data_IF_818656748102
#
_entry.id   IF_818656748102
#
_cell.length_a   1.000
_cell.length_b   1.000
_cell.length_c   1.000
_cell.angle_alpha   90.00
_cell.angle_beta   90.00
_cell.angle_gamma   90.00
#
_symmetry.space_group_name_H-M   'P 1'
#
loop_
_entity.id
_entity.type
_entity.pdbx_description
1 polymer ?
#
# COMPACT_ATOMS: atom_id res chain seq x y z
N UNK A 1 -11.20 -5.99 16.19
CA UNK A 1 -11.70 -6.87 15.94
C UNK A 1 -13.24 -5.85 15.05
N UNK A 2 -13.87 -5.59 16.21
CA UNK A 2 -15.29 -5.00 16.18
C UNK A 2 -15.54 -3.39 15.45
N UNK A 3 -14.69 -2.54 16.04
CA UNK A 3 -14.13 -1.70 15.35
C UNK A 3 -13.76 -1.13 14.20
N UNK A 4 -12.74 -2.23 12.98
CA UNK A 4 -12.77 -2.41 11.66
C UNK A 4 -14.31 -2.52 10.85
N UNK A 5 -14.73 -3.41 11.37
CA UNK A 5 -16.36 -3.81 10.79
C UNK A 5 -17.27 -2.76 11.39
N UNK A 6 -17.17 -1.97 12.10
CA UNK A 6 -18.70 -0.92 12.42
C UNK A 6 -17.37 0.07 11.20
N UNK A 7 -16.64 0.32 10.98
CA UNK A 7 -16.14 1.44 10.31
C UNK A 7 -16.20 1.16 9.15
N UNK A 8 -16.17 -0.14 8.44
CA UNK A 8 -16.21 -0.47 7.26
C UNK A 8 -18.11 0.05 6.93
N UNK A 9 -18.68 -0.63 7.65
CA UNK A 9 -20.17 -1.03 7.68
C UNK A 9 -20.84 0.69 7.84
N UNK A 10 -20.41 1.77 8.48
CA UNK A 10 -20.67 2.93 8.83
C UNK A 10 -19.96 3.79 7.03
N UNK A 11 -18.21 3.66 7.06
CA UNK A 11 -18.64 4.20 5.22
C UNK A 11 -19.19 3.80 4.45
N UNK A 12 -19.31 2.33 4.14
CA UNK A 12 -20.53 1.85 3.07
C UNK A 12 -21.95 2.53 3.03
N UNK A 13 -22.31 2.99 4.34
CA UNK A 13 -23.26 3.69 4.51
C UNK A 13 -23.76 5.56 4.07
N UNK A 14 -22.26 6.00 3.36
CA UNK A 14 -22.10 7.18 2.90
C UNK A 14 -22.94 7.55 2.11
N UNK A 15 -23.56 8.28 1.98
CA UNK A 15 -24.24 8.76 0.27
C UNK A 15 -24.04 10.81 -0.31
N UNK A 16 -23.03 10.92 -0.91
CA UNK A 16 -22.45 10.18 -1.98
C UNK A 16 -21.20 9.03 -0.68
N UNK A 17 -21.17 8.12 -1.60
CA UNK A 17 -19.95 7.40 -0.93
C UNK A 17 -18.54 8.44 -1.36
N UNK A 18 -18.08 8.73 0.04
CA UNK A 18 -16.74 9.64 0.24
C UNK A 18 -15.60 8.48 0.76
N UNK A 19 -15.57 7.55 0.83
CA UNK A 19 -14.78 6.97 1.41
C UNK A 19 -14.24 5.93 0.66
N UNK A 20 -13.03 5.92 -0.31
CA UNK A 20 -12.38 5.28 -1.40
C UNK A 20 -12.22 3.75 -0.95
N UNK A 21 -10.94 3.63 0.47
CA UNK A 21 -10.88 2.64 1.04
C UNK A 21 -10.94 2.62 2.64
N UNK A 22 -10.55 1.09 3.06
CA UNK A 22 -10.39 0.92 4.38
C UNK A 22 -8.95 0.89 4.58
N UNK A 23 -8.52 1.28 5.76
CA UNK A 23 -6.89 0.53 6.10
C UNK A 23 -6.65 0.02 7.30
N UNK A 24 -5.90 -0.88 6.73
CA UNK A 24 -6.16 -1.84 8.21
C UNK A 24 -3.99 -2.12 8.81
N UNK A 25 -3.79 -2.10 9.86
CA UNK A 25 -2.78 -2.52 9.80
C UNK A 25 -2.83 -4.20 11.18
N UNK A 26 -1.87 -4.98 9.85
CA UNK A 26 -1.67 -6.26 10.72
C UNK A 26 -0.90 -6.42 12.22
N UNK A 27 -0.66 -6.25 12.04
CA UNK A 27 -0.21 -5.75 14.30
C UNK A 27 -1.11 -5.47 14.59
N UNK A 28 -2.32 -4.80 14.29
CA UNK A 28 -3.80 -4.68 15.19
C UNK A 28 -4.72 -6.36 15.59
N UNK A 29 -3.72 -6.73 14.15
CA UNK A 29 -4.31 -8.17 13.98
C UNK A 29 -4.23 -9.26 14.57
N UNK A 30 -2.68 -9.20 14.88
CA UNK A 30 -1.49 -10.49 15.32
C UNK A 30 -0.69 -9.96 15.63
N UNK A 31 -0.94 -10.94 17.53
CA UNK A 31 0.26 -10.30 18.27
C UNK A 31 1.68 -10.06 17.60
N UNK A 32 2.73 -9.04 17.66
CA UNK A 32 3.73 -9.00 17.00
C UNK A 32 5.44 -9.66 17.26
N UNK A 33 5.32 -10.43 18.12
CA UNK A 33 5.87 -11.55 18.32
C UNK A 33 5.77 -13.30 16.79
N UNK A 34 4.60 -13.17 16.93
CA UNK A 34 4.23 -13.94 16.21
C UNK A 34 4.46 -13.94 14.50
N UNK A 35 4.10 -12.74 14.53
CA UNK A 35 4.38 -12.14 12.60
C UNK A 35 6.16 -11.87 12.75
N UNK A 36 6.90 -11.67 13.65
CA UNK A 36 8.34 -12.14 13.91
C UNK A 36 8.25 -13.33 13.61
N UNK A 37 8.30 -13.78 14.47
CA UNK A 37 8.20 -15.72 13.79
C UNK A 37 8.59 -15.92 12.60
N UNK A 38 6.99 -16.08 12.05
CA UNK A 38 6.40 -15.74 10.83
C UNK A 38 7.66 -15.27 9.51
N UNK A 39 7.87 -14.02 10.04
CA UNK A 39 8.63 -12.85 9.03
C UNK A 39 10.49 -14.18 9.07
N UNK A 40 10.60 -14.50 9.89
CA UNK A 40 12.01 -15.44 10.03
C UNK A 40 12.10 -16.31 9.86
N UNK A 41 11.04 -17.20 9.49
CA UNK A 41 10.54 -18.56 8.75
C UNK A 41 10.52 -17.99 7.16
N UNK A 42 9.85 -17.37 7.16
CA UNK A 42 9.57 -16.78 5.23
C UNK A 42 11.18 -16.84 4.73
N UNK A 43 11.55 -15.80 5.48
CA UNK A 43 13.01 -15.51 5.35
C UNK A 43 14.31 -16.81 5.27
N UNK A 44 14.09 -17.64 5.95
CA UNK A 44 14.57 -18.74 6.09
C UNK A 44 14.45 -19.49 5.05
N UNK A 45 12.74 -20.19 4.88
CA UNK A 45 12.52 -20.68 3.58
C UNK A 45 13.02 -20.13 1.97
N UNK A 46 13.41 -18.58 1.92
CA UNK A 46 13.66 -17.65 0.75
C UNK A 46 15.32 -18.35 0.71
N UNK A 47 16.00 -17.95 1.88
CA UNK A 47 17.23 -18.59 1.82
C UNK A 47 17.98 -20.17 1.34
N UNK A 48 16.72 -20.80 1.53
CA UNK A 48 16.76 -22.16 1.28
C UNK A 48 16.32 -22.58 -0.12
N UNK A 49 16.03 -21.37 -0.95
CA UNK A 49 15.04 -21.94 -2.18
C UNK A 49 16.15 -22.43 -3.30
N UNK A 50 17.54 -23.02 -2.69
CA UNK A 50 18.05 -23.51 -3.05
C UNK A 50 19.04 -24.81 -2.67
N UNK A 51 18.13 -25.43 -1.52
CA UNK A 51 18.14 -26.46 -0.94
C UNK A 51 17.27 -27.16 -0.26
N UNK A 52 17.31 -28.44 -0.24
CA UNK A 52 16.44 -29.29 0.10
C UNK A 52 15.55 -29.64 1.46
N UNK A 53 16.24 -28.64 2.39
CA UNK A 53 16.00 -28.79 3.83
C UNK A 53 14.52 -27.93 4.00
N UNK A 54 13.63 -27.85 3.56
CA UNK A 54 12.72 -26.68 4.02
C UNK A 54 11.95 -26.84 5.41
N UNK A 55 11.76 -25.95 6.65
CA UNK A 55 11.38 -26.29 7.29
C UNK A 55 9.74 -26.27 7.38
N UNK A 56 8.65 -27.03 7.78
CA UNK A 56 7.27 -27.55 7.76
C UNK A 56 6.98 -26.53 8.23
N UNK A 57 5.65 -25.42 7.13
CA UNK A 57 5.00 -24.54 7.63
C UNK A 57 3.68 -24.99 7.39
N UNK A 58 2.75 -25.79 8.00
CA UNK A 58 1.39 -26.09 7.92
C UNK A 58 0.22 -25.19 8.01
N UNK A 59 0.75 -24.53 7.87
CA UNK A 59 -0.41 -23.04 8.37
C UNK A 59 0.06 -22.13 7.51
N UNK A 60 1.02 -21.64 6.37
CA UNK A 60 1.30 -21.57 5.29
C UNK A 60 0.47 -22.03 3.88
N UNK A 61 -0.32 -20.76 3.35
CA UNK A 61 -1.25 -20.65 2.44
C UNK A 61 -0.48 -20.44 0.98
N UNK A 62 -1.45 -20.45 -0.23
CA UNK A 62 -0.81 -20.02 -1.33
C UNK A 62 -0.55 -18.34 -1.27
N UNK A 63 0.27 -18.00 -2.00
CA UNK A 63 0.86 -16.60 -1.74
C UNK A 63 1.69 -16.24 -2.95
N UNK A 64 1.90 -14.89 -2.92
CA UNK A 64 2.58 -14.54 -4.60
C UNK A 64 4.08 -14.23 -3.74
N UNK A 65 5.00 -14.23 -4.42
CA UNK A 65 6.59 -14.01 -4.00
C UNK A 65 6.71 -12.62 -3.15
N UNK A 66 6.83 -12.81 -1.68
CA UNK A 66 6.97 -11.60 -1.15
C UNK A 66 9.00 -11.10 -0.52
N UNK A 67 9.99 -11.91 -1.37
CA UNK A 67 11.08 -11.70 -0.99
C UNK A 67 11.69 -12.10 -2.54
N UNK A 68 12.49 -10.93 -2.91
CA UNK A 68 13.73 -11.11 -4.41
C UNK A 68 14.93 -11.11 -3.44
N UNK A 69 16.28 -11.87 -4.43
CA UNK A 69 17.54 -12.03 -3.89
C UNK A 69 18.13 -10.64 -3.65
N UNK A 70 17.92 -9.46 -3.81
CA UNK A 70 17.88 -7.92 -2.99
C UNK A 70 17.32 -7.99 -2.10
N UNK A 71 16.38 -8.34 -1.71
CA UNK A 71 15.51 -8.62 -0.28
C UNK A 71 16.76 -8.46 1.35
N UNK A 72 16.77 -7.70 2.08
CA UNK A 72 17.75 -7.94 3.20
C UNK A 72 17.09 -8.71 3.73
N UNK A 73 18.24 -9.69 3.99
CA UNK A 73 17.85 -11.41 4.97
C UNK A 73 18.94 -11.19 6.45
N UNK A 74 19.36 -10.00 7.00
CA UNK A 74 19.99 -9.71 7.74
C UNK A 74 18.92 -9.88 9.50
N UNK A 75 17.63 -10.13 9.15
CA UNK A 75 17.19 -10.82 9.76
C UNK A 75 16.45 -12.26 10.61
N UNK A 76 17.69 -12.85 9.11
CA UNK A 76 17.35 -14.67 9.02
C UNK A 76 18.21 -15.11 10.13
N UNK A 77 17.84 -15.67 10.89
CA UNK A 77 18.35 -16.88 11.88
C UNK A 77 19.64 -17.13 11.17
N UNK A 78 20.96 -17.56 12.10
CA UNK A 78 22.02 -18.09 11.21
C UNK A 78 22.18 -19.55 11.33
N UNK A 79 20.97 -20.08 12.39
CA UNK A 79 20.58 -21.66 12.25
C UNK A 79 19.47 -21.74 11.78
N UNK A 80 18.42 -22.85 11.56
CA UNK A 80 17.19 -23.48 11.35
C UNK A 80 16.74 -22.93 12.85
N UNK A 81 15.69 -22.26 12.15
CA UNK A 81 14.24 -22.02 12.71
C UNK A 81 13.75 -22.72 13.35
N UNK A 82 12.89 -22.98 14.75
CA UNK A 82 12.28 -24.21 15.28
C UNK A 82 10.93 -23.72 14.30
N UNK A 83 10.21 -24.52 13.57
CA UNK A 83 8.59 -24.29 13.69
C UNK A 83 8.00 -23.63 14.51
N UNK A 84 6.55 -23.15 14.17
CA UNK A 84 5.92 -22.12 15.16
C UNK A 84 4.99 -23.07 15.97
N UNK A 85 5.38 -23.11 17.33
CA UNK A 85 4.22 -23.62 18.18
C UNK A 85 2.85 -23.40 18.16
N UNK A 86 2.30 -24.88 18.39
CA UNK A 86 0.22 -25.05 18.15
C UNK A 86 0.11 -23.91 18.52
N UNK A 87 0.32 -22.97 19.49
CA UNK A 87 -0.29 -21.48 20.07
C UNK A 87 -0.14 -20.62 19.08
N UNK A 88 1.30 -19.95 18.77
CA UNK A 88 1.41 -19.14 17.16
C UNK A 88 1.01 -19.86 16.38
N UNK A 89 0.46 -21.14 15.58
CA UNK A 89 0.34 -21.24 14.31
C UNK A 89 -1.44 -21.03 14.49
N UNK A 90 -2.16 -21.39 15.71
CA UNK A 90 -3.18 -20.77 15.87
C UNK A 90 -3.61 -19.54 16.06
N UNK A 91 -2.68 -18.60 16.17
CA UNK A 91 -2.63 -16.86 16.28
C UNK A 91 -2.62 -16.57 14.80
N UNK A 92 -1.69 -16.92 14.06
CA UNK A 92 -1.75 -16.37 12.58
C UNK A 92 -2.90 -16.66 12.20
N UNK A 93 -2.99 -18.27 11.98
CA UNK A 93 -4.57 -18.55 11.44
C UNK A 93 -5.86 -17.75 12.21
N UNK A 94 -6.16 -17.15 12.97
CA UNK A 94 -6.49 -16.69 13.80
C UNK A 94 -6.84 -15.03 13.23
N UNK A 95 -5.03 -14.71 12.77
CA UNK A 95 -5.69 -13.17 12.35
C UNK A 95 -5.99 -13.09 10.80
N UNK A 96 -5.36 -14.16 9.82
CA UNK A 96 -5.48 -14.85 8.48
C UNK A 96 -7.85 -14.16 8.58
N UNK A 97 -8.02 -15.26 9.82
CA UNK A 97 -10.00 -15.27 9.17
C UNK A 97 -10.39 -14.25 9.91
N UNK A 98 -9.47 -13.25 10.76
CA UNK A 98 -9.83 -11.73 10.95
C UNK A 98 -9.87 -11.17 9.74
N UNK A 99 -8.75 -11.29 8.90
CA UNK A 99 -8.44 -10.66 7.58
C UNK A 99 -9.87 -11.03 6.63
N UNK A 100 -10.13 -12.32 6.82
CA UNK A 100 -10.54 -12.52 5.30
C UNK A 100 -11.84 -12.24 5.97
N UNK A 101 -12.92 -12.29 7.44
CA UNK A 101 -14.04 -11.42 7.45
C UNK A 101 -13.96 -9.60 7.52
N UNK A 102 -12.93 -8.93 7.03
CA UNK A 102 -12.94 -7.65 6.88
C UNK A 102 -12.87 -7.49 5.41
N UNK A 103 -12.23 -8.41 4.90
CA UNK A 103 -12.89 -8.58 3.44
C UNK A 103 -13.97 -8.95 2.84
N UNK A 104 -14.19 -10.11 3.93
CA UNK A 104 -15.85 -9.85 3.06
C UNK A 104 -17.17 -8.87 3.29
N UNK A 105 -16.93 -8.11 4.62
CA UNK A 105 -17.06 -6.93 4.90
C UNK A 105 -17.16 -5.87 3.72
N UNK A 106 -15.87 -5.50 3.30
CA UNK A 106 -15.28 -4.95 2.61
C UNK A 106 -16.03 -5.33 0.85
N UNK A 107 -15.86 -6.34 0.62
CA UNK A 107 -16.64 -6.77 -0.70
C UNK A 107 -18.25 -6.64 -0.54
N UNK A 108 -18.95 -6.86 0.47
CA UNK A 108 -19.96 -6.54 0.48
C UNK A 108 -20.47 -4.87 0.92
N UNK A 109 -20.12 -4.08 1.37
CA UNK A 109 -19.54 -2.68 1.33
C UNK A 109 -19.35 -2.14 0.12
N UNK A 110 -18.86 -2.60 -1.13
CA UNK A 110 -17.58 -1.94 -1.98
C UNK A 110 -16.62 -1.02 -1.89
N UNK A 111 -16.06 -1.47 -0.96
CA UNK A 111 -14.79 -0.71 -0.13
C UNK A 111 -14.06 -1.89 -0.46
N UNK A 112 -13.17 -1.27 -1.24
CA UNK A 112 -11.52 -1.70 -0.92
C UNK A 112 -10.60 -1.56 0.28
N UNK A 113 -9.44 -2.65 0.51
CA UNK A 113 -9.07 -2.80 1.81
C UNK A 113 -7.56 -2.47 1.01
N UNK A 114 -7.20 -2.16 1.99
CA UNK A 114 -5.52 -1.40 2.04
C UNK A 114 -5.02 -1.73 3.39
N UNK A 115 -4.39 -2.74 2.96
CA UNK A 115 -3.28 -3.05 3.89
C UNK A 115 -1.82 -2.70 4.15
N UNK A 116 -1.44 -1.89 5.17
CA UNK A 116 -0.46 -1.30 5.18
C UNK A 116 0.64 -1.48 5.77
N UNK A 117 1.66 -1.13 5.24
CA UNK A 117 3.06 -1.91 5.18
C UNK A 117 4.11 -1.31 6.27
N UNK A 118 4.44 -2.36 7.46
CA UNK A 118 5.11 -1.39 8.93
C UNK A 118 6.95 -1.90 8.77
N UNK A 119 7.44 -2.04 9.68
CA UNK A 119 8.73 -2.32 9.55
C UNK A 119 9.39 -4.04 8.89
N UNK A 120 10.57 -3.74 8.62
CA UNK A 120 11.09 -4.75 7.57
C UNK A 120 11.18 -6.05 9.10
N UNK A 121 11.10 -5.55 10.57
CA UNK A 121 11.49 -7.35 11.40
C UNK A 121 9.80 -8.17 11.06
N UNK A 122 8.72 -7.58 10.85
CA UNK A 122 7.63 -7.99 10.65
C UNK A 122 6.84 -7.79 8.83
N UNK A 123 7.73 -7.35 8.03
CA UNK A 123 6.60 -6.84 7.05
C UNK A 123 6.71 -8.03 6.20
N UNK A 124 7.16 -9.47 5.97
CA UNK A 124 7.58 -10.25 4.94
C UNK A 124 6.36 -11.38 5.20
N UNK A 125 5.59 -11.12 7.04
CA UNK A 125 4.23 -11.81 7.58
C UNK A 125 3.25 -10.87 7.09
N UNK A 126 3.17 -9.75 6.59
CA UNK A 126 2.60 -8.80 6.67
C UNK A 126 1.85 -9.32 5.35
N UNK A 127 3.30 -9.09 4.31
CA UNK A 127 2.80 -9.25 2.63
C UNK A 127 2.41 -10.63 2.64
N UNK A 128 3.16 -11.46 2.90
CA UNK A 128 2.50 -12.73 2.77
C UNK A 128 0.74 -12.98 3.02
N UNK A 129 0.27 -12.31 4.32
CA UNK A 129 -0.78 -12.42 4.65
C UNK A 129 -1.88 -11.43 3.12
N UNK A 130 -1.82 -10.32 2.59
CA UNK A 130 -1.99 -9.53 2.44
C UNK A 130 -2.16 -10.64 1.00
N UNK A 131 -1.00 -11.14 0.32
CA UNK A 131 -1.01 -11.85 -0.58
C UNK A 131 -1.60 -12.87 -1.04
N UNK A 132 -1.63 -13.77 0.44
CA UNK A 132 -2.87 -15.01 0.44
C UNK A 132 -4.17 -14.38 0.11
N UNK A 133 -4.39 -13.44 0.97
CA UNK A 133 -6.50 -12.87 0.69
C UNK A 133 -5.78 -12.01 -0.61
N UNK A 134 -5.15 -11.64 -1.83
CA UNK A 134 -5.30 -11.46 -3.03
C UNK A 134 -5.24 -12.35 -3.80
N UNK A 135 -4.86 -13.08 -3.82
CA UNK A 135 -5.21 -14.87 -4.06
C UNK A 135 -6.62 -15.22 -3.95
N UNK A 136 -7.11 -14.98 -2.63
CA UNK A 136 -8.49 -15.73 -2.34
C UNK A 136 -9.51 -14.97 -3.23
N UNK A 137 -9.21 -13.41 -2.83
CA UNK A 137 -10.11 -12.00 -3.15
C UNK A 137 -10.04 -11.87 -4.70
N UNK A 138 -9.01 -11.45 -4.87
CA UNK A 138 -8.81 -10.76 -6.25
C UNK A 138 -8.91 -11.63 -7.96
N UNK A 139 -9.60 -12.61 -7.58
CA UNK A 139 -10.13 -13.41 -9.09
C UNK A 139 -10.80 -12.82 -9.79
N UNK A 140 -9.97 -12.81 -11.10
CA UNK A 140 -10.65 -12.42 -12.27
C UNK A 140 -12.04 -12.60 -12.12
N UNK A 141 -12.81 -11.27 -13.00
CA UNK A 141 -14.33 -11.66 -13.30
C UNK A 141 -14.92 -11.48 -11.97
N UNK A 142 -14.33 -11.11 -10.98
CA UNK A 142 -14.72 -10.49 -9.46
C UNK A 142 -15.00 -9.27 -9.25
N UNK A 143 -16.01 -8.21 -9.19
CA UNK A 143 -15.86 -6.70 -9.25
C UNK A 143 -16.20 -6.58 -8.25
N UNK A 144 -15.26 -5.55 -7.35
CA UNK A 144 -15.88 -4.17 -6.42
C UNK A 144 -16.30 -3.11 -7.27
N UNK A 145 -17.76 -2.69 -6.91
CA UNK A 145 -17.54 -1.57 -7.63
C UNK A 145 -17.77 -0.19 -7.17
N UNK A 146 -16.21 -0.39 -5.92
CA UNK A 146 -16.50 0.99 -5.53
C UNK A 146 -17.00 2.12 -4.94
N UNK A 147 -17.67 1.36 -4.51
CA UNK A 147 -19.61 1.94 -4.18
C UNK A 147 -20.48 2.49 -5.07
N UNK A 148 -19.98 2.30 -6.45
CA UNK A 148 -20.78 2.36 -7.29
C UNK A 148 -22.09 1.67 -7.62
N UNK A 149 -23.46 2.39 -7.53
CA UNK A 149 -25.22 1.68 -8.01
C UNK A 149 -24.79 0.48 -8.76
N UNK A 150 -25.39 -0.78 -8.57
CA UNK A 150 -25.08 -1.60 -9.60
C UNK A 150 -26.28 -1.03 -11.17
N UNK A 151 -25.79 -1.36 -11.88
CA UNK A 151 -26.13 -0.62 -13.33
C UNK A 151 -25.66 0.46 -13.89
N UNK A 152 -24.28 1.04 -13.52
CA UNK A 152 -23.42 1.93 -13.62
C UNK A 152 -23.03 1.08 -15.08
N UNK A 153 -22.84 1.35 -16.43
CA UNK A 153 -22.29 0.80 -17.57
C UNK A 153 -20.64 0.70 -17.50
N UNK A 154 -20.30 1.57 -16.77
CA UNK A 154 -18.42 1.24 -16.56
C UNK A 154 -17.99 0.42 -15.49
N UNK A 155 -18.54 -0.88 -14.93
CA UNK A 155 -18.05 -1.81 -14.25
C UNK A 155 -16.53 -1.93 -14.55
N UNK A 156 -15.49 -1.48 -13.77
CA UNK A 156 -14.28 -1.05 -13.97
C UNK A 156 -13.68 -2.55 -12.91
N UNK A 157 -13.25 -3.34 -13.82
CA UNK A 157 -12.95 -4.71 -12.44
C UNK A 157 -11.36 -4.16 -11.58
N UNK A 158 -11.78 -4.01 -10.18
CA UNK A 158 -10.71 -3.21 -9.13
C UNK A 158 -10.33 -4.82 -8.32
N UNK A 159 -9.03 -4.45 -7.53
CA UNK A 159 -8.97 -5.64 -6.81
C UNK A 159 -9.52 -4.92 -5.48
N UNK A 160 -9.70 -5.89 -4.73
CA UNK A 160 -10.44 -5.71 -3.41
C UNK A 160 -9.21 -5.32 -2.39
N UNK A 161 -8.19 -6.39 -1.90
CA UNK A 161 -7.02 -6.37 -1.58
C UNK A 161 -6.28 -5.56 -2.35
N UNK A 162 -5.24 -4.40 -1.85
CA UNK A 162 -4.10 -3.56 -2.06
C UNK A 162 -3.43 -3.77 -0.55
N UNK A 163 -2.12 -4.30 -0.93
CA UNK A 163 -0.89 -4.28 -0.04
C UNK A 163 -0.28 -2.77 -0.19
N UNK A 164 0.72 -3.09 0.25
CA UNK A 164 1.28 -1.68 0.51
C UNK A 164 2.97 -1.57 0.40
N UNK A 165 3.93 -1.12 -0.97
CA UNK A 165 5.59 -1.27 -1.29
C UNK A 165 5.66 0.39 -0.86
N UNK A 166 7.20 -0.20 0.09
CA UNK A 166 7.80 1.02 0.58
C UNK A 166 8.76 1.34 -0.58
N UNK A 167 8.79 2.59 -1.60
CA UNK A 167 10.01 2.43 -2.03
C UNK A 167 11.26 3.08 -1.94
N UNK A 168 11.52 3.54 -0.49
CA UNK A 168 12.91 3.97 -0.08
C UNK A 168 13.51 2.30 0.37
N UNK A 169 12.95 1.14 0.16
CA UNK A 169 14.20 0.02 0.28
C UNK A 169 14.44 -0.03 -1.15
N UNK A 170 15.30 -0.87 -1.25
CA UNK A 170 16.61 -0.99 -2.48
C UNK A 170 15.73 -2.32 -3.10
N UNK A 171 15.12 -2.84 -2.52
CA UNK A 171 14.52 -4.07 -2.82
C UNK A 171 12.84 -3.73 -3.76
N UNK A 172 12.46 -3.07 -3.37
CA UNK A 172 11.19 -2.25 -3.74
C UNK A 172 10.53 -2.41 -5.15
N UNK A 173 11.02 -1.99 -5.85
CA UNK A 173 11.46 -2.31 -6.71
C UNK A 173 11.20 -3.65 -7.73
N UNK A 174 12.26 -4.34 -7.58
CA UNK A 174 12.21 -5.91 -7.93
C UNK A 174 11.55 -6.98 -7.26
N UNK A 175 10.81 -6.92 -5.74
CA UNK A 175 9.71 -6.98 -5.35
C UNK A 175 8.33 -6.93 -5.94
N UNK A 176 8.15 -5.41 -6.14
CA UNK A 176 7.02 -5.39 -6.98
C UNK A 176 6.67 -5.80 -8.47
N UNK A 177 7.86 -5.78 -8.85
CA UNK A 177 7.98 -6.83 -10.26
C UNK A 177 7.62 -8.43 -9.96
N UNK A 178 8.61 -8.90 -8.77
CA UNK A 178 8.11 -10.01 -9.21
C UNK A 178 6.68 -10.84 -8.38
N UNK A 179 6.17 -9.78 -7.73
CA UNK A 179 5.31 -10.18 -7.27
C UNK A 179 3.38 -10.02 -7.87
N UNK A 180 4.04 -8.98 -8.80
CA UNK A 180 2.98 -8.52 -10.16
C UNK A 180 3.35 -9.51 -11.06
N UNK A 181 4.19 -10.08 -11.31
CA UNK A 181 4.82 -11.26 -12.20
C UNK A 181 3.48 -12.53 -12.28
N UNK A 182 3.98 -12.91 -10.97
CA UNK A 182 3.50 -13.81 -10.37
C UNK A 182 2.16 -13.91 -10.43
N UNK A 183 1.25 -12.75 -9.86
CA UNK A 183 -0.06 -12.39 -9.57
C UNK A 183 -0.41 -12.46 -11.24
N UNK A 184 -0.15 -11.82 -12.56
CA UNK A 184 -0.73 -12.36 -13.81
C UNK A 184 -0.48 -13.18 -14.24
N UNK A 185 0.26 -14.77 -13.97
CA UNK A 185 0.34 -15.50 -14.15
C UNK A 185 -0.52 -16.66 -13.62
N UNK A 186 -0.52 -16.36 -12.60
CA UNK A 186 -1.91 -16.84 -11.45
C UNK A 186 -3.17 -16.20 -11.67
N UNK A 187 -3.74 -15.27 -12.72
CA UNK A 187 -4.93 -15.19 -13.29
C UNK A 187 -5.54 -14.11 -12.11
N UNK A 188 -4.89 -13.71 -11.34
CA UNK A 188 -5.20 -12.70 -10.13
C UNK A 188 -4.92 -11.17 -9.64
N UNK A 189 -5.92 -10.38 -9.80
CA UNK A 189 -5.94 -9.02 -9.79
C UNK A 189 -4.92 -8.33 -8.78
N UNK A 190 -4.09 -7.69 -8.87
CA UNK A 190 -3.02 -6.82 -8.29
C UNK A 190 -3.04 -5.31 -7.88
N UNK A 191 -3.69 -5.42 -6.32
CA UNK A 191 -3.73 -4.01 -6.00
C UNK A 191 -2.32 -3.46 -4.97
N UNK A 192 -1.81 -2.48 -5.85
CA UNK A 192 -0.86 -1.91 -4.90
C UNK A 192 -0.74 -0.17 -3.94
N UNK A 193 -0.66 -0.03 -2.65
CA UNK A 193 -0.70 1.30 -2.20
C UNK A 193 1.14 1.51 -2.76
N UNK A 194 1.74 2.47 -3.37
CA UNK A 194 2.97 2.95 -3.01
C UNK A 194 3.51 4.44 -2.23
N UNK A 195 4.12 3.65 -1.54
CA UNK A 195 4.56 5.15 -0.28
C UNK A 195 6.26 5.45 -0.47
N UNK A 196 7.14 6.44 -0.38
CA UNK A 196 7.96 6.08 0.09
C UNK A 196 8.41 5.41 0.93
N UNK A 197 8.31 5.55 2.24
CA UNK A 197 8.76 4.63 3.62
C UNK A 197 8.14 5.64 4.91
N UNK A 198 8.11 5.06 6.09
CA UNK A 198 7.97 5.98 7.21
C UNK A 198 9.35 5.48 8.34
N UNK A 199 9.72 4.33 8.05
CA UNK A 199 10.33 3.33 9.53
C UNK A 199 12.13 3.85 8.63
N UNK A 200 12.40 4.73 8.05
CA UNK A 200 13.91 5.11 7.83
C UNK A 200 15.04 4.62 8.52
N UNK A 201 14.77 5.82 9.57
CA UNK A 201 15.59 5.71 10.57
C UNK A 201 15.88 4.42 11.01
N UNK A 202 15.05 3.61 11.78
CA UNK A 202 14.42 2.78 12.41
C UNK A 202 15.14 1.78 11.44
N UNK A 203 15.11 1.19 10.31
CA UNK A 203 15.52 0.60 9.22
C UNK A 203 16.98 0.36 9.12
N UNK A 204 17.79 1.73 9.01
CA UNK A 204 19.07 1.91 8.75
C UNK A 204 19.62 1.63 10.08
N UNK A 205 18.88 2.00 11.79
CA UNK A 205 19.65 1.49 12.97
C UNK A 205 19.89 -0.13 13.14
N UNK A 206 18.59 -0.69 12.84
CA UNK A 206 18.42 -2.40 13.07
C UNK A 206 19.65 -2.77 11.91
N UNK A 207 19.67 -2.29 10.57
CA UNK A 207 20.54 -2.69 9.78
C UNK A 207 22.33 -2.80 10.22
N UNK A 208 22.22 -1.50 11.16
CA UNK A 208 23.12 -1.42 11.48
C UNK A 208 23.93 -2.36 13.33
N UNK A 209 22.53 -2.36 13.60
CA UNK A 209 23.18 -3.60 14.59
C UNK A 209 23.22 -4.73 14.49
N UNK A 210 22.76 -5.14 13.51
CA UNK A 210 23.01 -6.45 12.77
C UNK A 210 24.28 -6.65 12.12
N UNK A 211 25.28 -5.25 11.92
CA UNK A 211 26.41 -5.57 11.27
C UNK A 211 26.21 -5.60 9.69
N UNK A 212 24.86 -5.47 9.16
CA UNK A 212 24.78 -5.35 7.59
C UNK A 212 24.94 -3.89 7.16
N UNK A 213 24.37 -3.48 5.76
CA UNK A 213 24.46 -2.46 4.74
C UNK A 213 22.90 -2.48 5.03
N UNK A 214 22.56 -1.29 4.69
CA UNK A 214 21.26 0.03 4.77
C UNK A 214 20.37 -0.86 4.13
N UNK A 215 19.20 -1.34 4.03
CA UNK A 215 18.20 -2.04 3.25
C UNK A 215 17.54 -0.62 2.60
N UNK A 216 18.07 0.10 2.86
CA UNK A 216 17.41 1.84 2.47
C UNK A 216 18.15 2.66 0.79
N UNK A 217 17.81 3.18 0.46
CA UNK A 217 18.51 3.60 -0.99
C UNK A 217 19.62 4.82 -0.04
N UNK A 218 20.65 5.28 -0.29
CA UNK A 218 21.29 5.79 0.13
C UNK A 218 20.97 7.52 0.02
N UNK A 219 20.13 7.89 -1.20
CA UNK A 219 19.43 9.11 -0.84
C UNK A 219 18.41 9.28 -1.08
N UNK A 220 17.50 10.51 -0.72
CA UNK A 220 16.11 10.84 -1.44
C UNK A 220 16.16 10.53 -2.98
N UNK A 221 17.08 10.99 -3.59
CA UNK A 221 17.13 10.80 -5.11
C UNK A 221 16.86 9.81 -5.73
N UNK A 222 17.53 8.46 -5.24
CA UNK A 222 17.35 7.25 -5.54
C UNK A 222 16.08 6.43 -4.90
N UNK A 223 15.34 7.03 -3.93
CA UNK A 223 14.18 6.90 -3.41
C UNK A 223 13.06 7.49 -4.44
N UNK A 224 13.26 8.87 -4.76
CA UNK A 224 12.39 9.56 -5.66
C UNK A 224 12.30 8.28 -7.28
N UNK A 225 13.55 7.90 -7.61
CA UNK A 225 13.31 7.22 -8.44
C UNK A 225 12.74 6.05 -8.90
N UNK A 226 13.12 5.52 -7.40
CA UNK A 226 12.31 4.00 -7.27
C UNK A 226 10.76 3.89 -7.37
N UNK A 227 10.56 5.32 -6.45
CA UNK A 227 8.81 5.59 -6.75
C UNK A 227 8.72 5.47 -7.78
N UNK A 228 8.82 6.33 -8.48
CA UNK A 228 8.28 6.72 -9.84
C UNK A 228 8.44 6.20 -10.90
N UNK A 229 9.60 5.01 -11.25
CA UNK A 229 9.63 3.65 -11.42
C UNK A 229 8.47 2.78 -11.22
N UNK A 230 8.34 2.68 -10.11
CA UNK A 230 7.54 1.67 -9.46
C UNK A 230 5.95 2.47 -10.13
N UNK A 231 5.33 3.44 -9.76
CA UNK A 231 4.45 3.97 -9.95
C UNK A 231 4.28 3.87 -12.14
N UNK A 232 5.67 4.46 -12.26
CA UNK A 232 5.10 4.09 -13.57
C UNK A 232 4.29 2.88 -14.32
N UNK A 233 5.26 1.77 -14.05
CA UNK A 233 5.05 0.28 -14.12
C UNK A 233 3.53 -0.08 -13.82
N UNK A 234 2.94 0.24 -12.45
CA UNK A 234 1.39 0.20 -12.22
C UNK A 234 0.42 1.18 -13.35
N UNK A 235 0.74 2.04 -13.24
CA UNK A 235 0.33 2.52 -14.23
C UNK A 235 -0.48 2.53 -15.09
N UNK A 236 0.75 1.88 -16.44
CA UNK A 236 0.84 0.66 -17.26
C UNK A 236 -0.09 -0.28 -17.31
N UNK A 237 0.29 -1.03 -16.00
CA UNK A 237 -0.51 -2.59 -15.48
C UNK A 237 -2.08 -2.03 -15.61
N UNK A 238 -2.34 -0.80 -15.26
CA UNK A 238 -3.57 0.05 -15.30
C UNK A 238 -4.11 -0.09 -16.39
N UNK A 239 -3.68 0.97 -16.93
CA UNK A 239 -3.75 1.21 -18.62
C UNK A 239 -4.08 -0.12 -19.71
N UNK A 240 -3.02 -1.04 -19.21
CA UNK A 240 -3.20 -2.21 -19.76
C UNK A 240 -4.71 -2.70 -19.59
N UNK A 241 -5.07 -3.12 -18.28
CA UNK A 241 -6.28 -3.98 -17.95
C UNK A 241 -7.77 -2.73 -18.07
N UNK A 242 -7.71 -1.27 -18.40
CA UNK A 242 -8.31 -0.73 -18.97
C UNK A 242 -8.62 -0.54 -20.35
N UNK A 243 -7.32 -0.88 -21.28
CA UNK A 243 -7.71 -1.02 -22.40
C UNK A 243 -8.65 -2.79 -23.37
N UNK A 244 -7.94 -3.59 -21.95
CA UNK A 244 -8.33 -4.83 -22.17
C UNK A 244 -9.77 -5.16 -21.84
N UNK A 245 -10.65 -4.32 -20.64
CA UNK A 245 -12.19 -4.19 -20.35
C UNK A 245 -12.50 -3.22 -21.34
N UNK A 246 -12.05 -2.29 -22.09
CA UNK A 246 -12.50 -1.74 -22.90
C UNK A 246 -13.30 -2.29 -24.63
N UNK A 247 -12.30 -3.43 -24.43
CA UNK A 247 -12.25 -4.69 -25.69
C UNK A 247 -13.17 -5.71 -25.33
N UNK A 248 -13.67 -5.70 -24.05
CA UNK A 248 -14.43 -7.03 -23.23
C UNK A 248 -13.88 -8.38 -23.10
N UNK A 249 -12.52 -8.23 -23.13
CA UNK A 249 -11.43 -8.77 -22.66
C UNK A 249 -11.48 -8.66 -21.33
N UNK A 250 -11.79 -10.19 -20.67
CA UNK A 250 -11.18 -10.66 -19.26
C UNK A 250 -10.14 -10.69 -18.65
N UNK A 251 -9.39 -10.74 -17.46
CA UNK A 251 -8.24 -10.53 -17.71
C UNK A 251 -7.95 -10.40 -15.80
N UNK A 252 -6.85 -10.47 -15.34
CA UNK A 252 -6.59 -10.07 -13.90
C UNK A 252 -6.57 -8.30 -13.78
N UNK A 253 -7.11 -7.53 -12.41
CA UNK A 253 -7.26 -6.32 -12.70
C UNK A 253 -6.00 -5.97 -11.66
N UNK A 254 -5.77 -4.76 -12.53
CA UNK A 254 -4.45 -3.77 -11.87
C UNK A 254 -4.79 -2.37 -11.43
N UNK A 255 -4.57 -1.93 -10.09
CA UNK A 255 -4.86 -1.22 -9.33
C UNK A 255 -3.68 -0.49 -8.54
N UNK A 256 -3.51 0.96 -8.61
CA UNK A 256 -2.61 1.37 -7.85
C UNK A 256 -2.92 2.95 -7.00
N UNK A 257 -2.66 3.01 -5.93
CA UNK A 257 -2.66 4.23 -5.26
C UNK A 257 -1.08 4.92 -4.59
N UNK A 258 -1.40 5.66 -5.61
CA UNK A 258 -0.46 6.67 -5.47
C UNK A 258 0.30 7.43 -4.02
N UNK A 259 0.56 7.38 -3.06
CA UNK A 259 0.27 7.89 -1.57
C UNK A 259 1.79 8.96 -1.77
N UNK A 260 1.49 9.91 -1.73
CA UNK A 260 3.37 11.17 -2.40
C UNK A 260 2.49 12.71 -1.80
N UNK A 261 3.13 13.35 -1.28
CA UNK A 261 3.29 14.76 -0.87
C UNK A 261 4.16 15.52 -1.95
N UNK A 262 4.65 14.79 -2.80
CA UNK A 262 5.92 15.16 -3.51
C UNK A 262 4.90 15.86 -5.24
N UNK A 263 5.30 16.91 -5.69
CA UNK A 263 4.71 17.77 -6.47
C UNK A 263 5.40 16.99 -8.10
N UNK A 264 6.29 17.02 -7.93
CA UNK A 264 7.03 15.92 -9.01
C UNK A 264 6.91 15.01 -9.70
N UNK A 265 6.68 14.38 -8.25
CA UNK A 265 6.26 12.58 -8.53
C UNK A 265 4.70 12.64 -8.76
N UNK A 266 4.08 13.39 -8.58
CA UNK A 266 2.97 13.62 -8.90
C UNK A 266 1.97 14.02 -10.47
N UNK A 267 3.35 14.93 -11.25
CA UNK A 267 2.83 15.40 -12.41
C UNK A 267 3.89 14.46 -13.22
N UNK A 268 4.80 13.89 -12.90
CA UNK A 268 5.42 12.76 -13.55
C UNK A 268 4.15 11.57 -13.96
N UNK A 269 3.87 10.61 -12.70
CA UNK A 269 2.14 10.02 -12.20
C UNK A 269 0.98 10.47 -13.46
N UNK A 270 1.01 11.82 -13.34
CA UNK A 270 -0.23 12.36 -14.33
C UNK A 270 -0.35 12.36 -15.65
N UNK A 271 0.84 12.90 -16.24
CA UNK A 271 1.86 11.87 -17.27
C UNK A 271 1.63 11.04 -17.81
N UNK A 272 2.10 10.00 -17.08
CA UNK A 272 2.52 8.57 -17.52
C UNK A 272 0.98 8.32 -17.90
N UNK A 273 0.13 8.61 -16.77
CA UNK A 273 -1.21 7.97 -16.96
C UNK A 273 -2.39 8.64 -18.17
N UNK A 274 -1.90 9.89 -18.70
CA UNK A 274 -2.08 9.86 -20.32
C UNK A 274 -1.03 9.09 -21.40
N UNK A 275 0.05 8.98 -21.21
CA UNK A 275 0.30 8.11 -22.07
C UNK A 275 0.24 6.65 -22.23
N UNK A 276 -0.11 6.33 -21.13
CA UNK A 276 -0.83 5.07 -20.83
C UNK A 276 -2.30 4.52 -21.54
N UNK A 277 -2.96 5.71 -21.56
CA UNK A 277 -4.40 5.67 -22.39
C UNK A 277 -5.39 5.73 -21.08
N UNK A 278 -4.78 5.83 -19.60
CA UNK A 278 -6.16 5.76 -18.50
C UNK A 278 -6.63 7.39 -18.56
N UNK A 279 -8.41 6.87 -18.35
CA UNK A 279 -9.13 8.15 -18.14
C UNK A 279 -8.81 9.09 -16.48
N UNK A 280 -8.82 10.35 -16.24
CA UNK A 280 -8.02 10.73 -15.15
C UNK A 280 -9.12 10.27 -14.09
N UNK A 281 -10.38 10.10 -14.53
CA UNK A 281 -11.75 9.40 -13.59
C UNK A 281 -11.46 7.98 -12.98
N UNK A 282 -10.75 7.50 -13.86
CA UNK A 282 -10.50 5.63 -14.15
C UNK A 282 -10.13 5.30 -12.19
N UNK A 283 -10.98 4.56 -11.68
CA UNK A 283 -10.71 3.87 -10.44
C UNK A 283 -9.36 3.24 -10.23
N UNK A 284 -8.95 2.40 -11.05
CA UNK A 284 -7.75 1.80 -11.22
C UNK A 284 -6.59 2.96 -10.68
N UNK A 285 -6.42 3.94 -10.77
CA UNK A 285 -5.82 5.24 -10.31
C UNK A 285 -6.44 5.76 -9.31
N UNK A 286 -5.98 6.21 -8.19
CA UNK A 286 -6.07 6.83 -6.83
C UNK A 286 -4.49 7.46 -6.41
N UNK A 287 -4.14 8.79 -6.35
CA UNK A 287 -4.12 9.51 -5.55
C UNK A 287 -3.92 9.81 -4.02
N UNK A 288 -2.83 9.66 -3.24
CA UNK A 288 -3.32 9.78 -1.88
C UNK A 288 -2.28 10.82 -0.91
N UNK A 289 -2.82 11.42 -0.38
CA UNK A 289 -2.15 12.16 1.04
C UNK A 289 -2.51 12.56 2.14
N UNK A 290 -1.68 12.41 3.30
CA UNK A 290 -2.28 12.52 4.69
C UNK A 290 -3.06 13.84 4.97
N UNK A 291 -4.31 13.73 5.41
CA UNK A 291 -4.97 15.02 5.90
C UNK A 291 -4.23 15.98 6.61
N UNK A 292 -3.79 17.33 6.02
CA UNK A 292 -3.74 18.19 6.36
C UNK A 292 -1.99 18.41 5.85
N UNK A 293 -1.74 17.69 4.95
CA UNK A 293 -0.28 17.64 4.38
C UNK A 293 -0.87 17.72 2.88
N UNK A 294 0.08 18.26 1.81
CA UNK A 294 -0.17 18.75 0.04
C UNK A 294 -1.48 19.00 -0.17
N UNK A 295 -1.82 19.98 0.61
CA UNK A 295 -3.29 19.88 -0.07
C UNK A 295 -3.43 20.86 -1.48
N UNK A 296 -2.70 21.45 -1.85
CA UNK A 296 -2.76 22.32 -3.13
C UNK A 296 -2.56 21.22 -3.97
N UNK A 297 -1.69 19.80 -3.70
CA UNK A 297 -1.60 18.72 -4.70
C UNK A 297 -2.72 18.12 -4.81
N UNK A 298 -3.40 17.28 -3.61
CA UNK A 298 -5.02 16.90 -3.54
C UNK A 298 -5.58 17.92 -4.52
N UNK A 299 -6.02 18.93 -4.32
CA UNK A 299 -7.12 20.20 -4.77
C UNK A 299 -7.03 20.17 -6.23
N UNK A 300 -5.09 20.25 -6.66
CA UNK A 300 -4.88 20.30 -8.37
C UNK A 300 -4.98 19.13 -8.74
N UNK A 301 -4.92 17.94 -8.49
CA UNK A 301 -5.71 16.79 -8.92
C UNK A 301 -7.11 16.55 -8.98
N UNK A 302 -8.05 16.90 -7.83
CA UNK A 302 -9.12 17.08 -7.86
C UNK A 302 -10.00 17.72 -9.05
N UNK A 303 -9.56 18.82 -9.15
CA UNK A 303 -9.55 20.00 -10.48
C UNK A 303 -9.10 19.52 -11.80
N UNK A 304 -8.04 18.54 -11.57
CA UNK A 304 -7.89 18.11 -12.90
C UNK A 304 -8.89 16.58 -13.69
N UNK A 305 -9.49 16.25 -12.54
CA UNK A 305 -10.95 15.12 -12.55
C UNK A 305 -9.95 13.86 -12.12
N UNK A 306 -9.08 14.04 -11.69
CA UNK A 306 -8.33 12.90 -10.72
C UNK A 306 -8.57 12.14 -9.83
N UNK A 307 -9.38 11.19 -9.45
CA UNK A 307 -9.18 10.43 -8.13
C UNK A 307 -8.03 11.00 -6.90
N UNK A 308 -8.43 11.98 -5.91
CA UNK A 308 -7.55 12.10 -5.00
C UNK A 308 -8.23 11.92 -3.40
N UNK A 309 -7.47 11.37 -2.65
CA UNK A 309 -8.13 10.83 -1.71
C UNK A 309 -7.27 11.69 -0.17
N UNK A 310 -7.46 11.95 1.07
CA UNK A 310 -7.34 12.16 2.34
C UNK A 310 -7.10 11.19 3.17
N UNK A 311 -6.14 10.30 3.61
CA UNK A 311 -5.77 9.71 4.66
C UNK A 311 -5.83 10.28 5.84
N UNK A 312 -7.23 9.59 6.80
CA UNK A 312 -7.39 10.24 7.66
C UNK A 312 -7.15 9.26 9.04
N UNK A 313 -6.90 9.46 9.78
CA UNK A 313 -6.91 8.68 11.35
C UNK A 313 -8.04 8.78 11.89
N UNK A 314 -8.51 8.09 12.23
CA UNK A 314 -10.06 7.48 12.45
C UNK A 314 -10.19 6.88 13.84
N UNK A 315 -10.88 6.82 15.07
CA UNK A 315 -10.68 6.31 16.30
C UNK A 315 -10.76 7.31 17.41
N UNK A 316 -10.83 6.54 18.60
CA UNK A 316 -11.16 7.25 20.12
C UNK A 316 -9.33 7.97 19.77
N UNK A 317 -8.87 8.98 20.38
CA UNK A 317 -7.84 9.71 20.87
C UNK A 317 -6.94 8.31 21.15
N UNK A 318 -6.86 8.04 22.30
CA UNK A 318 -5.83 6.62 22.89
C UNK A 318 -5.69 6.08 21.93
N UNK A 319 -5.81 5.24 20.81
CA UNK A 319 -6.11 4.47 19.74
C UNK A 319 -5.22 5.15 18.32
N UNK A 320 -5.41 6.27 18.20
CA UNK A 320 -4.56 6.76 17.06
C UNK A 320 -3.61 8.14 17.82
N UNK A 321 -2.72 8.25 19.09
CA UNK A 321 -1.98 8.44 19.68
C UNK A 321 -0.49 7.83 19.18
N UNK A 322 -0.47 7.04 19.19
CA UNK A 322 0.62 6.15 18.43
C UNK A 322 1.09 6.29 17.51
N UNK A 323 0.27 6.87 16.46
CA UNK A 323 -0.05 6.91 14.82
C UNK A 323 0.03 8.20 14.97
N UNK A 324 0.16 9.18 15.52
CA UNK A 324 0.37 10.68 15.60
C UNK A 324 1.71 10.94 15.85
N UNK A 325 2.04 10.11 17.06
CA UNK A 325 3.60 10.62 17.47
C UNK A 325 4.23 10.22 16.27
N UNK A 326 4.12 8.88 15.74
CA UNK A 326 5.38 8.40 14.44
C UNK A 326 5.39 10.03 13.88
N UNK A 327 3.93 10.34 13.18
CA UNK A 327 4.04 11.30 12.72
C UNK A 327 4.49 12.64 12.84
N UNK A 328 4.45 12.85 14.29
CA UNK A 328 5.35 13.95 14.47
C UNK A 328 6.69 13.82 14.52
N UNK A 329 7.15 12.72 14.75
CA UNK A 329 8.55 12.15 14.58
C UNK A 329 9.16 12.29 13.22
N UNK A 330 8.47 11.57 12.76
CA UNK A 330 9.13 11.34 11.07
C UNK A 330 8.49 12.38 9.99
N UNK A 331 7.77 13.27 9.99
CA UNK A 331 7.67 14.30 9.69
C UNK A 331 8.53 15.87 9.83
N UNK A 332 8.94 15.58 11.10
CA UNK A 332 10.60 16.17 11.52
C UNK A 332 11.26 16.44 10.46
N UNK A 333 11.65 14.99 9.91
CA UNK A 333 12.75 15.53 8.97
C UNK A 333 11.80 15.55 7.47
N UNK A 334 10.69 15.79 7.14
CA UNK A 334 10.29 16.00 5.54
C UNK A 334 9.52 17.56 5.61
N UNK A 335 10.46 18.50 6.59
CA UNK A 335 10.07 19.89 6.41
C UNK A 335 10.79 20.34 4.82
N UNK A 336 11.53 19.47 4.06
CA UNK A 336 11.76 19.74 2.70
C UNK A 336 10.75 20.45 1.81
N UNK A 337 9.40 19.26 1.91
CA UNK A 337 8.03 19.56 0.86
C UNK A 337 7.66 20.57 1.40
N UNK A 338 7.55 21.83 2.49
CA UNK A 338 6.93 22.50 3.01
C UNK A 338 7.13 23.64 2.72
N UNK A 339 8.65 23.68 2.01
CA UNK A 339 9.36 25.16 1.41
C UNK A 339 8.51 25.58 0.28
N UNK A 340 7.98 24.79 -1.05
CA UNK A 340 7.14 25.57 -1.61
C UNK A 340 5.70 25.18 -1.58
N UNK A 341 5.54 24.86 -0.91
CA UNK A 341 3.61 25.35 -0.19
C UNK A 341 3.89 26.29 0.25
N UNK A 342 4.63 26.88 1.54
CA UNK A 342 4.67 28.19 1.90
C UNK A 342 5.00 29.20 1.09
N UNK A 343 6.06 28.68 0.15
CA UNK A 343 6.14 30.27 -1.09
C UNK A 343 4.78 30.49 -1.65
N UNK A 344 4.15 28.78 -2.04
CA UNK A 344 2.85 29.71 -2.63
C UNK A 344 1.61 30.30 -1.86
N UNK A 345 1.90 29.96 -1.02
CA UNK A 345 0.75 30.12 0.35
C UNK A 345 1.51 31.67 0.37
N UNK A 346 2.10 31.98 0.78
CA UNK A 346 2.61 33.07 0.86
C UNK A 346 2.14 34.28 -0.35
N UNK A 347 2.70 33.70 -1.78
CA UNK A 347 1.95 34.28 -2.85
C UNK A 347 0.48 34.73 -3.42
N UNK A 348 -0.13 33.69 -2.75
CA UNK A 348 -1.62 33.44 -2.88
C UNK A 348 -2.01 34.90 -2.01
N UNK A 349 -1.26 34.81 -0.69
CA UNK A 349 -1.90 35.84 0.76
C UNK A 349 -1.53 36.83 0.24
N UNK A 350 -0.48 37.39 -0.57
CA UNK A 350 0.23 38.62 -1.42
C UNK A 350 -0.79 38.77 -2.32
N UNK A 351 -1.15 38.33 -3.17
CA UNK A 351 -2.03 38.28 -3.93
C UNK A 351 -3.51 38.87 -3.47
N UNK A 352 -3.89 38.34 -2.80
CA UNK A 352 -4.85 38.56 -2.15
C UNK A 352 -5.47 39.61 -0.74
N UNK A 353 -4.44 39.85 -0.57
CA UNK A 353 -3.76 41.52 -0.09
C UNK A 353 -3.78 42.67 -1.13
N UNK A 354 -3.16 42.44 -2.00
CA UNK A 354 -3.07 43.24 -2.96
C UNK A 354 -4.39 43.21 -3.36
N UNK A 355 -5.45 42.47 -3.71
CA UNK A 355 -6.92 42.91 -4.49
C UNK A 355 -7.91 43.39 -3.43
N UNK A 356 -7.10 43.45 -2.37
CA UNK A 356 -8.27 44.19 -1.10
C UNK A 356 -7.91 45.65 -0.77
N UNK A 357 -6.47 45.91 -0.96
CA UNK A 357 -5.62 46.81 -0.39
C UNK A 357 -5.79 47.94 -1.73
N UNK A 358 -5.73 47.01 -2.72
CA UNK A 358 -5.29 47.66 -4.22
C UNK A 358 -6.48 47.94 -5.30
N UNK A 359 -6.84 49.40 -4.86
CA UNK A 359 -8.25 49.92 -5.49
C UNK A 359 -7.54 51.12 -5.51
#
# INVERSE_FOLDING_TARGET
MEGFLRTIKMASQLSPPMVSFACVKITALCPLPVLERVSSLLRWDHKLSSSSSSVPMPWRRPSLPILTPESPTYFTPSSTPSPLTPSESAAITSAHDRLRKICDACAEGGLPLLIDAEYQSVEPAIDYLAYALMMEYNKTGVTVTGGRKEGDKTEAELPLVYSTVQCYLQDAQPRLSASFGAAQEAGVGFGVKLVRGAYLVRESAEAKKHGAASPVHESIDNTHKCYDACAGMMIDAAGNAAKRASKGESGPAAGVVLATHNYGSGRAAVMRAGDAGLARTDPRLHFAQLKGMADGLSLGLGFAGFNASKYLPYGPVRDVMPYLLRRAHENRGVLGNTRDERQWLRAELMRRIRSVFGA
#
